data_IF_014022839121
#
_entry.id   IF_014022839121
#
_cell.length_a   1.000
_cell.length_b   1.000
_cell.length_c   1.000
_cell.angle_alpha   90.00
_cell.angle_beta   90.00
_cell.angle_gamma   90.00
#
_symmetry.space_group_name_H-M   'P 1'
#
loop_
_entity.id
_entity.type
_entity.pdbx_description
1 polymer ?
#
# COMPACT_ATOMS: atom_id res chain seq x y z
N UNK A 1 -9.32 28.97 18.43
CA UNK A 1 -9.87 28.30 17.30
C UNK A 1 -10.76 27.07 17.48
N UNK A 2 -11.98 27.22 17.75
CA UNK A 2 -13.07 26.59 18.11
C UNK A 2 -12.72 24.81 17.84
N UNK A 3 -12.83 24.82 16.52
CA UNK A 3 -12.60 23.44 15.67
C UNK A 3 -11.41 22.48 16.43
N UNK A 4 -10.30 23.85 16.24
CA UNK A 4 -9.13 22.76 16.77
C UNK A 4 -8.91 22.00 17.78
N UNK A 5 -9.69 22.85 19.48
CA UNK A 5 -10.00 22.06 20.59
C UNK A 5 -10.65 21.03 20.50
N UNK A 6 -11.88 20.96 19.63
CA UNK A 6 -12.89 20.29 19.53
C UNK A 6 -12.34 18.62 18.87
N UNK A 7 -11.47 19.00 17.80
CA UNK A 7 -10.35 17.88 17.11
C UNK A 7 -9.79 17.38 18.33
N UNK A 8 -9.01 18.55 19.11
CA UNK A 8 -8.27 17.49 20.39
C UNK A 8 -8.93 16.40 21.55
N UNK A 9 -10.40 17.01 21.67
CA UNK A 9 -11.08 16.49 22.65
C UNK A 9 -11.09 15.26 22.11
N UNK A 10 -11.86 15.22 20.93
CA UNK A 10 -12.18 13.69 20.14
C UNK A 10 -11.10 12.73 20.39
N UNK A 11 -10.09 13.10 19.79
CA UNK A 11 -8.52 12.94 19.56
C UNK A 11 -8.15 11.90 21.16
N UNK A 12 -8.86 12.86 22.36
CA UNK A 12 -8.29 12.41 23.46
C UNK A 12 -9.01 11.56 24.39
N UNK A 13 -10.35 11.58 23.75
CA UNK A 13 -11.67 10.31 24.60
C UNK A 13 -11.74 9.35 23.60
N UNK A 14 -11.27 9.05 22.54
CA UNK A 14 -11.07 8.11 21.67
C UNK A 14 -9.64 7.10 22.09
N UNK A 15 -8.60 7.72 22.66
CA UNK A 15 -7.55 7.17 22.19
C UNK A 15 -7.41 5.57 22.86
N UNK A 16 -7.91 5.51 23.99
CA UNK A 16 -7.80 4.09 24.65
C UNK A 16 -8.92 2.85 23.30
N UNK A 17 -9.71 3.51 23.60
CA UNK A 17 -10.98 2.79 22.14
C UNK A 17 -9.97 2.28 21.18
N UNK A 18 -9.25 3.03 20.77
CA UNK A 18 -8.06 2.89 19.41
C UNK A 18 -7.64 1.89 19.59
N UNK A 19 -6.79 1.89 20.62
CA UNK A 19 -5.59 0.94 20.66
C UNK A 19 -6.12 -0.52 20.87
N UNK A 20 -7.42 -0.58 21.61
CA UNK A 20 -7.79 -1.73 21.98
C UNK A 20 -8.54 -2.16 20.68
N UNK A 21 -9.62 -1.21 19.77
CA UNK A 21 -10.04 -1.35 18.54
C UNK A 21 -8.73 -2.09 17.19
N UNK A 22 -7.61 -1.48 17.26
CA UNK A 22 -6.39 -2.12 16.36
C UNK A 22 -5.63 -3.27 16.73
N UNK A 23 -5.46 -3.80 17.96
CA UNK A 23 -5.07 -4.54 18.70
C UNK A 23 -5.95 -6.00 18.13
N UNK A 24 -7.20 -5.65 18.48
CA UNK A 24 -8.72 -6.74 18.03
C UNK A 24 -8.49 -6.85 16.48
N UNK A 25 -8.03 -5.89 16.02
CA UNK A 25 -8.10 -6.14 14.30
C UNK A 25 -6.79 -6.87 14.16
N UNK A 26 -5.78 -6.35 14.65
CA UNK A 26 -4.42 -7.33 14.22
C UNK A 26 -4.83 -9.04 14.72
N UNK A 27 -5.58 -8.98 15.85
CA UNK A 27 -5.55 -10.52 16.51
C UNK A 27 -6.18 -11.23 15.51
N UNK A 28 -7.65 -10.40 14.42
CA UNK A 28 -8.59 -11.19 13.85
C UNK A 28 -7.96 -11.48 12.26
N UNK A 29 -6.89 -10.37 12.15
CA UNK A 29 -6.15 -10.62 10.99
C UNK A 29 -5.04 -11.68 10.66
N UNK A 30 -5.09 -12.30 12.47
CA UNK A 30 -3.92 -13.35 12.30
C UNK A 30 -4.92 -14.56 12.61
N UNK A 31 -6.43 -14.35 13.61
CA UNK A 31 -6.87 -15.75 14.00
C UNK A 31 -7.81 -15.85 12.61
N UNK A 32 -8.19 -15.12 12.00
CA UNK A 32 -9.66 -15.60 10.93
C UNK A 32 -8.97 -16.98 10.28
N UNK A 33 -7.47 -17.53 10.21
CA UNK A 33 -7.17 -18.44 9.02
C UNK A 33 -7.20 -20.01 9.75
N UNK A 34 -7.22 -19.85 11.22
CA UNK A 34 -7.53 -20.88 12.30
C UNK A 34 -9.18 -21.09 11.93
N UNK A 35 -10.24 -21.83 11.20
CA UNK A 35 -11.19 -21.89 11.44
C UNK A 35 -12.18 -21.63 12.53
N UNK A 36 -13.36 -21.12 11.87
CA UNK A 36 -14.57 -21.35 12.97
C UNK A 36 -15.85 -21.05 12.64
N UNK A 37 -16.32 -22.13 11.71
CA UNK A 37 -17.82 -22.20 11.78
C UNK A 37 -18.02 -22.45 12.84
N UNK A 38 -19.24 -21.99 14.01
CA UNK A 38 -19.43 -22.73 14.71
C UNK A 38 -19.54 -21.86 15.91
N UNK A 39 -20.58 -21.35 16.71
CA UNK A 39 -20.39 -20.86 18.23
C UNK A 39 -20.23 -22.22 19.31
N UNK A 40 -18.94 -22.19 20.06
CA UNK A 40 -18.73 -22.75 20.99
C UNK A 40 -17.63 -22.37 21.85
N UNK A 41 -18.31 -22.56 23.10
CA UNK A 41 -17.08 -21.69 24.10
C UNK A 41 -15.71 -21.56 24.19
N UNK A 42 -15.12 -21.06 25.01
CA UNK A 42 -13.84 -20.86 25.53
C UNK A 42 -13.35 -21.72 26.32
N UNK A 43 -12.40 -22.95 25.55
CA UNK A 43 -11.18 -23.63 26.51
C UNK A 43 -9.70 -23.34 25.87
N UNK A 44 -8.96 -22.46 26.38
CA UNK A 44 -8.04 -22.23 26.32
C UNK A 44 -6.70 -23.69 25.56
N UNK A 45 -6.62 -24.28 25.10
CA UNK A 45 -5.71 -24.93 24.56
C UNK A 45 -4.78 -24.68 23.07
N UNK A 46 -3.49 -25.13 23.38
CA UNK A 46 -2.00 -24.72 22.54
C UNK A 46 -3.05 -25.00 20.83
N UNK A 47 -2.87 -23.45 20.42
CA UNK A 47 -3.18 -23.14 18.85
C UNK A 47 -1.59 -23.66 18.06
N UNK A 48 -1.95 -25.19 17.74
CA UNK A 48 -0.96 -25.64 16.36
C UNK A 48 -1.72 -25.30 15.08
N UNK A 49 -0.82 -24.21 14.88
CA UNK A 49 -0.37 -23.32 13.72
C UNK A 49 -0.67 -24.49 12.61
N UNK A 50 -1.32 -24.84 11.36
CA UNK A 50 -1.63 -25.80 10.26
C UNK A 50 0.08 -25.91 10.16
N UNK A 51 0.66 -27.17 10.39
CA UNK A 51 1.67 -28.10 10.41
C UNK A 51 1.99 -28.16 8.47
N UNK A 52 1.10 -27.76 7.48
CA UNK A 52 1.30 -27.90 6.39
C UNK A 52 2.74 -26.93 5.56
N UNK A 53 2.71 -25.62 6.13
CA UNK A 53 3.87 -24.96 5.54
C UNK A 53 5.11 -25.28 5.73
N UNK A 54 6.03 -26.55 6.27
CA UNK A 54 7.22 -26.72 6.58
C UNK A 54 7.95 -27.16 5.35
N UNK A 55 7.40 -27.94 3.94
CA UNK A 55 7.99 -28.05 2.84
C UNK A 55 8.26 -27.46 2.31
N UNK A 56 8.13 -25.82 2.18
CA UNK A 56 8.14 -24.91 1.27
C UNK A 56 8.74 -23.44 2.04
N UNK A 57 9.54 -22.80 1.32
CA UNK A 57 10.19 -21.88 2.07
C UNK A 57 8.91 -20.38 1.55
N UNK A 58 8.32 -19.94 2.92
CA UNK A 58 7.43 -19.13 3.03
C UNK A 58 7.69 -17.94 1.93
N UNK A 59 6.96 -16.81 1.25
CA UNK A 59 6.63 -16.15 0.55
C UNK A 59 6.63 -14.69 1.38
N UNK A 60 7.31 -13.72 1.10
CA UNK A 60 7.35 -12.25 0.95
C UNK A 60 6.97 -11.51 -0.14
N UNK A 61 5.76 -11.04 -0.58
CA UNK A 61 5.47 -10.31 -1.91
C UNK A 61 5.53 -8.62 -1.70
N UNK A 62 6.57 -8.02 -1.89
CA UNK A 62 6.09 -6.60 -1.67
C UNK A 62 5.67 -5.84 -2.85
N UNK A 63 4.59 -5.70 -2.81
CA UNK A 63 3.52 -4.79 -3.62
C UNK A 63 3.97 -2.83 -3.27
N UNK A 64 4.84 -2.55 -4.42
CA UNK A 64 5.56 -0.94 -4.83
C UNK A 64 4.44 -0.38 -6.04
N UNK A 65 4.72 0.40 -6.34
CA UNK A 65 4.01 1.45 -6.76
C UNK A 65 3.44 3.19 -6.07
N UNK A 66 3.21 4.03 -6.63
CA UNK A 66 2.82 4.91 -6.58
C UNK A 66 1.31 5.45 -5.56
N UNK A 67 0.82 6.43 -5.06
CA UNK A 67 -0.39 6.31 -4.78
C UNK A 67 -1.51 6.55 -6.27
N UNK A 68 -2.79 5.83 -6.59
CA UNK A 68 -3.02 5.56 -7.46
C UNK A 68 -2.61 4.79 -9.42
N UNK A 69 -1.09 4.27 -8.75
CA UNK A 69 -0.76 3.23 -9.78
C UNK A 69 -1.36 2.23 -10.44
N UNK A 70 -2.53 1.69 -9.55
CA UNK A 70 -3.22 0.40 -10.22
C UNK A 70 -2.48 -0.58 -9.43
N UNK A 71 -1.81 -0.89 -8.38
CA UNK A 71 -1.74 -1.56 -7.55
C UNK A 71 -2.94 -2.98 -7.18
N UNK A 72 -3.68 -2.33 -7.17
CA UNK A 72 -5.14 -3.75 -6.68
C UNK A 72 -5.60 -4.41 -7.97
N UNK A 73 -5.29 -3.88 -8.50
CA UNK A 73 -5.54 -4.58 -10.63
C UNK A 73 -4.54 -5.77 -10.78
N UNK A 74 -3.65 -5.01 -10.62
CA UNK A 74 -2.11 -6.52 -10.68
C UNK A 74 -2.14 -7.18 -9.49
N UNK A 75 -2.49 -7.00 -8.40
CA UNK A 75 -2.48 -7.60 -7.17
C UNK A 75 -3.83 -8.84 -7.59
N UNK A 76 -5.01 -8.28 -8.28
CA UNK A 76 -5.86 -9.34 -8.71
C UNK A 76 -5.54 -10.31 -9.54
N UNK A 77 -4.85 -9.67 -10.65
CA UNK A 77 -3.77 -10.74 -11.69
C UNK A 77 -3.22 -11.70 -10.72
N UNK A 78 -2.35 -11.46 -9.61
CA UNK A 78 -1.02 -12.02 -8.96
C UNK A 78 -1.97 -13.28 -8.28
N UNK A 79 -2.88 -13.27 -7.40
CA UNK A 79 -3.62 -13.73 -7.10
C UNK A 79 -4.25 -14.56 -7.33
N UNK A 80 -3.99 -14.61 -9.01
CA UNK A 80 -4.86 -15.93 -9.94
C UNK A 80 -3.81 -16.94 -10.29
N UNK A 81 -2.18 -16.65 -9.54
CA UNK A 81 -1.36 -17.19 -9.92
C UNK A 81 -1.17 -18.61 -9.54
N UNK A 82 -0.81 -19.94 -10.03
CA UNK A 82 -1.22 -20.65 -9.16
C UNK A 82 -0.62 -21.02 -7.36
N UNK A 83 0.85 -20.59 -7.42
CA UNK A 83 0.76 -20.15 -5.95
C UNK A 83 0.19 -19.70 -5.02
N UNK A 84 -0.64 -18.37 -5.48
CA UNK A 84 -1.41 -17.96 -4.82
C UNK A 84 -2.70 -18.23 -4.50
N UNK A 85 -3.06 -19.25 -5.67
CA UNK A 85 -4.57 -19.84 -5.31
C UNK A 85 -4.56 -20.90 -4.47
N UNK A 86 -3.20 -21.65 -4.41
CA UNK A 86 -3.09 -22.33 -3.52
C UNK A 86 -2.93 -22.31 -2.04
N UNK A 87 -1.95 -20.86 -2.10
CA UNK A 87 -2.19 -20.22 -0.97
C UNK A 87 -3.38 -19.09 -0.22
N UNK A 88 -4.26 -19.13 -1.12
CA UNK A 88 -5.61 -19.08 -0.68
C UNK A 88 -5.96 -17.94 0.06
N UNK A 89 -6.12 -18.43 1.66
CA UNK A 89 -6.84 -17.80 3.14
C UNK A 89 -5.74 -17.65 3.96
N UNK A 90 -4.63 -18.28 3.31
CA UNK A 90 -3.76 -18.38 4.68
C UNK A 90 -2.43 -17.70 3.98
N UNK A 91 -2.65 -16.73 2.98
CA UNK A 91 -1.64 -15.78 2.67
C UNK A 91 -2.26 -14.37 3.41
N UNK A 92 -1.54 -13.87 4.33
CA UNK A 92 -1.83 -12.49 5.11
C UNK A 92 -1.44 -11.28 3.92
N UNK A 93 -2.37 -10.47 3.27
CA UNK A 93 -2.22 -9.26 3.36
C UNK A 93 -2.10 -8.47 4.69
N UNK A 94 -1.14 -7.27 4.30
CA UNK A 94 -0.95 -6.23 5.00
C UNK A 94 -0.77 -4.75 4.65
N UNK A 95 -1.78 -3.96 4.91
CA UNK A 95 -2.13 -3.12 4.25
C UNK A 95 -2.10 -1.82 4.93
N UNK A 96 -1.47 -0.63 4.99
CA UNK A 96 -1.96 0.25 6.26
C UNK A 96 -3.07 0.85 6.16
N UNK A 97 -3.80 1.43 4.97
CA UNK A 97 -4.67 2.08 4.94
C UNK A 97 -6.44 1.47 4.85
N UNK A 98 -6.16 -0.22 5.30
CA UNK A 98 -7.04 -1.06 5.56
C UNK A 98 -7.57 -0.38 7.17
N UNK A 99 -6.44 -0.62 8.09
CA UNK A 99 -6.52 -0.24 9.75
C UNK A 99 -7.00 1.64 9.68
N UNK A 100 -7.13 2.39 8.88
CA UNK A 100 -7.64 3.72 8.53
C UNK A 100 -8.53 3.62 8.70
N UNK A 101 -9.93 2.52 7.72
CA UNK A 101 -11.02 2.49 7.32
C UNK A 101 -11.37 2.06 8.79
N UNK A 102 -10.76 1.13 9.53
CA UNK A 102 -11.35 0.72 10.78
C UNK A 102 -10.96 1.75 11.84
N UNK A 103 -10.25 2.64 12.00
CA UNK A 103 -9.74 3.41 12.94
C UNK A 103 -11.45 4.00 13.73
N UNK A 104 -10.98 4.13 14.74
CA UNK A 104 -12.43 4.84 15.45
C UNK A 104 -12.70 6.25 15.52
N UNK A 105 -11.06 7.24 15.25
CA UNK A 105 -10.99 8.37 15.30
C UNK A 105 -11.47 8.90 14.10
N UNK A 106 -11.13 7.74 12.69
CA UNK A 106 -11.20 8.21 11.42
C UNK A 106 -12.69 8.22 10.80
N UNK A 107 -13.69 6.91 11.32
CA UNK A 107 -14.92 7.19 11.34
C UNK A 107 -15.66 8.46 11.70
N UNK A 108 -15.29 8.26 13.22
CA UNK A 108 -16.09 9.38 14.06
C UNK A 108 -15.96 10.79 13.13
N UNK A 109 -15.11 11.19 13.11
CA UNK A 109 -14.64 12.10 12.03
C UNK A 109 -15.46 12.61 10.51
N UNK A 110 -15.43 11.24 9.41
CA UNK A 110 -15.86 10.63 8.70
C UNK A 110 -17.67 11.23 8.88
N UNK A 111 -17.70 10.60 10.14
CA UNK A 111 -19.35 10.78 9.85
C UNK A 111 -19.85 12.28 10.26
N UNK A 112 -18.99 12.49 10.43
CA UNK A 112 -19.65 14.19 10.97
C UNK A 112 -20.02 15.20 9.73
N UNK A 113 -19.67 14.53 8.48
CA UNK A 113 -20.03 15.60 6.99
C UNK A 113 -19.29 16.56 6.74
N UNK A 114 -18.16 16.93 7.12
CA UNK A 114 -16.82 18.00 7.28
C UNK A 114 -16.06 17.27 6.52
N UNK A 115 -16.56 16.98 5.08
CA UNK A 115 -15.36 16.89 3.95
C UNK A 115 -14.11 17.68 4.10
N UNK A 116 -14.03 19.01 4.47
CA UNK A 116 -13.12 19.94 3.88
C UNK A 116 -11.88 19.32 5.41
N UNK A 117 -12.01 18.35 6.44
CA UNK A 117 -11.49 18.02 7.39
C UNK A 117 -10.64 16.65 6.90
N UNK A 118 -11.14 16.28 5.75
CA UNK A 118 -10.86 14.71 5.40
C UNK A 118 -9.35 14.48 5.41
N UNK A 119 -8.59 15.51 4.90
CA UNK A 119 -7.02 15.15 4.62
C UNK A 119 -6.57 15.29 5.64
N UNK A 120 -6.47 16.35 6.80
CA UNK A 120 -6.06 16.08 7.96
C UNK A 120 -6.53 15.35 8.66
N UNK A 121 -7.64 14.53 8.94
CA UNK A 121 -7.77 13.64 9.66
C UNK A 121 -7.19 11.93 9.50
N UNK A 122 -7.05 11.94 8.06
CA UNK A 122 -6.45 10.74 7.23
C UNK A 122 -4.97 11.00 7.96
N UNK A 123 -4.37 11.83 7.73
CA UNK A 123 -2.95 12.55 8.49
C UNK A 123 -2.92 11.87 10.14
N UNK A 124 -3.36 12.51 10.83
CA UNK A 124 -3.45 12.22 12.14
C UNK A 124 -3.99 10.73 12.55
N UNK A 125 -4.34 9.81 12.00
CA UNK A 125 -4.30 8.56 11.80
C UNK A 125 -3.61 8.04 11.40
N UNK A 126 -2.41 8.22 10.02
CA UNK A 126 -1.53 7.60 9.33
C UNK A 126 -0.46 7.04 10.37
N UNK A 127 -0.33 7.62 11.16
CA UNK A 127 0.96 7.18 11.92
C UNK A 127 0.65 5.83 12.84
N UNK A 128 -0.55 5.56 13.58
CA UNK A 128 -1.23 4.44 14.40
C UNK A 128 -1.39 3.65 12.96
N UNK A 129 -1.85 3.65 12.00
CA UNK A 129 -2.33 2.90 11.06
C UNK A 129 -1.00 2.14 10.60
N UNK A 130 -0.05 2.96 9.89
CA UNK A 130 1.47 2.31 9.64
C UNK A 130 1.72 1.98 11.06
N UNK A 131 1.92 1.97 12.41
CA UNK A 131 2.63 1.16 13.13
C UNK A 131 1.97 -0.20 13.13
N UNK A 132 0.34 -0.16 13.39
CA UNK A 132 -0.40 -1.23 13.05
C UNK A 132 -0.09 -2.93 12.15
N UNK A 133 0.07 -1.63 11.36
CA UNK A 133 0.77 -2.70 9.56
C UNK A 133 1.72 -3.23 9.78
N UNK A 134 3.14 -2.31 10.44
CA UNK A 134 4.26 -2.81 10.73
C UNK A 134 4.25 -3.99 11.80
N UNK A 135 3.38 -3.71 13.02
CA UNK A 135 2.91 -5.12 14.31
C UNK A 135 2.59 -5.89 13.55
N UNK A 136 1.56 -5.98 12.77
CA UNK A 136 1.39 -7.26 12.09
C UNK A 136 2.00 -7.88 11.25
N UNK A 137 2.81 -7.05 10.41
CA UNK A 137 3.83 -7.37 9.43
C UNK A 137 5.20 -8.63 10.36
N UNK A 138 5.85 -7.66 11.38
CA UNK A 138 6.76 -8.76 12.10
C UNK A 138 6.24 -9.84 12.77
N UNK A 139 4.89 -9.44 13.26
CA UNK A 139 4.34 -10.80 13.75
C UNK A 139 4.44 -12.14 13.06
N UNK A 140 3.69 -11.75 11.63
CA UNK A 140 3.55 -12.79 10.48
C UNK A 140 4.96 -13.30 10.14
N UNK A 141 5.61 -12.68 9.57
CA UNK A 141 7.17 -12.98 9.67
C UNK A 141 7.58 -13.88 10.37
N UNK A 142 7.85 -13.35 11.38
CA UNK A 142 8.01 -14.20 12.96
C UNK A 142 7.24 -15.77 12.75
N UNK A 143 6.18 -15.84 12.53
CA UNK A 143 5.00 -17.07 12.33
C UNK A 143 5.18 -17.58 10.86
N UNK A 144 6.31 -16.91 9.74
CA UNK A 144 6.87 -17.91 8.90
C UNK A 144 5.17 -18.10 7.91
N UNK A 145 4.29 -17.19 7.61
CA UNK A 145 3.47 -16.88 6.84
C UNK A 145 4.07 -16.26 5.85
N UNK A 146 3.22 -17.08 4.51
CA UNK A 146 3.02 -16.07 3.17
C UNK A 146 2.64 -14.72 3.71
N UNK A 147 2.89 -13.62 2.97
CA UNK A 147 2.61 -12.18 3.39
C UNK A 147 2.93 -11.32 1.91
N UNK A 148 1.49 -10.35 2.00
CA UNK A 148 1.59 -9.56 1.05
C UNK A 148 1.35 -8.43 1.58
N UNK A 149 2.83 -7.79 1.67
CA UNK A 149 2.35 -5.83 2.07
C UNK A 149 2.09 -5.12 0.44
N UNK A 150 1.01 -4.86 0.75
CA UNK A 150 0.59 -3.76 -0.17
C UNK A 150 0.98 -2.20 0.22
N UNK A 151 2.10 -1.94 -0.19
CA UNK A 151 2.68 -0.30 0.25
C UNK A 151 3.13 0.62 -1.29
N UNK A 152 3.17 1.67 -0.88
CA UNK A 152 4.19 2.50 -2.20
C UNK A 152 5.30 1.97 -2.16
N UNK A 153 5.90 0.95 -1.13
CA UNK A 153 8.00 1.24 -0.94
C UNK A 153 8.54 2.60 -1.30
N UNK A 154 7.88 3.77 -1.00
CA UNK A 154 8.92 4.89 -1.49
C UNK A 154 9.56 5.40 -0.77
N UNK A 155 10.19 4.33 0.42
CA UNK A 155 10.86 4.69 1.62
C UNK A 155 12.04 3.90 1.66
N UNK A 156 12.94 3.95 1.28
CA UNK A 156 13.92 2.75 1.17
C UNK A 156 14.68 2.02 2.01
N UNK A 157 14.41 3.00 3.06
CA UNK A 157 15.45 2.25 4.15
C UNK A 157 14.54 1.52 4.96
N UNK A 158 13.29 1.43 4.88
CA UNK A 158 12.15 0.62 5.55
C UNK A 158 12.25 -0.68 4.36
N UNK A 159 12.11 -0.05 3.19
CA UNK A 159 12.45 -1.51 2.81
C UNK A 159 13.33 -2.34 2.97
N UNK A 160 14.54 -1.77 2.59
CA UNK A 160 15.81 -2.63 2.77
C UNK A 160 16.01 -3.35 4.13
N UNK A 161 15.49 -2.34 4.98
CA UNK A 161 15.42 -2.99 6.45
C UNK A 161 14.22 -3.82 6.71
N UNK A 162 13.22 -4.01 5.94
CA UNK A 162 12.05 -5.25 5.65
C UNK A 162 12.72 -6.66 5.41
N UNK A 163 13.27 -6.30 4.18
CA UNK A 163 13.84 -7.68 3.03
C UNK A 163 15.14 -8.07 4.50
N UNK A 164 16.07 -7.21 5.34
CA UNK A 164 17.00 -8.11 5.93
C UNK A 164 16.17 -8.30 6.84
N UNK A 165 15.45 -8.03 7.69
CA UNK A 165 14.33 -8.85 8.89
C UNK A 165 13.89 -9.99 8.19
N UNK A 166 13.14 -9.75 6.92
CA UNK A 166 12.47 -11.17 6.21
C UNK A 166 13.63 -12.14 5.92
N UNK A 167 14.93 -11.87 5.65
CA UNK A 167 15.61 -13.08 5.49
C UNK A 167 16.29 -13.32 6.59
N UNK A 168 16.69 -12.52 8.27
CA UNK A 168 16.66 -13.38 9.22
C UNK A 168 15.49 -13.61 10.44
N UNK A 169 14.33 -13.61 10.01
CA UNK A 169 13.59 -14.09 10.89
C UNK A 169 13.04 -15.84 10.91
N UNK A 170 13.96 -16.54 10.00
CA UNK A 170 14.38 -18.32 10.00
C UNK A 170 14.76 -18.67 11.23
N UNK A 171 15.55 -17.93 11.37
CA UNK A 171 16.92 -18.11 12.33
C UNK A 171 16.88 -17.04 14.10
N UNK A 172 16.55 -15.86 14.10
CA UNK A 172 16.40 -14.59 14.65
C UNK A 172 15.20 -14.22 14.93
N UNK A 173 13.67 -14.32 16.04
CA UNK A 173 13.05 -13.19 16.54
C UNK A 173 13.27 -11.73 15.75
N UNK A 174 12.62 -11.14 15.47
CA UNK A 174 12.58 -9.52 15.67
C UNK A 174 11.79 -8.90 16.06
N UNK A 175 11.30 -7.72 16.31
CA UNK A 175 10.20 -6.37 16.78
C UNK A 175 10.28 -5.37 16.28
N UNK A 176 8.96 -4.93 16.63
CA UNK A 176 9.08 -3.42 15.60
C UNK A 176 10.39 -2.35 16.89
N UNK A 177 10.93 -1.82 15.83
CA UNK A 177 11.97 -0.76 16.32
C UNK A 177 11.08 0.17 16.59
N UNK A 178 12.07 1.33 16.84
CA UNK A 178 11.70 2.81 17.06
C UNK A 178 11.11 3.51 15.76
N UNK A 179 10.92 2.98 14.33
CA UNK A 179 10.82 3.98 12.94
C UNK A 179 11.92 5.03 13.02
N UNK A 180 11.18 5.75 12.17
CA UNK A 180 11.40 7.25 11.99
C UNK A 180 11.51 8.16 13.08
N UNK A 181 13.01 8.88 13.76
CA UNK A 181 12.19 9.73 14.49
C UNK A 181 13.47 11.07 14.23
N UNK A 182 13.01 11.98 14.54
CA UNK A 182 13.66 13.35 14.69
C UNK A 182 14.20 14.11 16.22
N UNK A 183 14.85 13.59 16.62
CA UNK A 183 14.93 14.26 18.13
C UNK A 183 14.86 15.63 17.98
N UNK A 184 15.12 16.58 19.42
CA UNK A 184 15.15 18.24 19.33
C UNK A 184 16.38 18.47 18.88
N UNK A 185 17.62 18.00 19.09
CA UNK A 185 18.83 18.39 18.42
C UNK A 185 19.03 18.18 17.16
N UNK A 186 18.05 17.95 16.34
CA UNK A 186 18.13 17.70 14.61
C UNK A 186 18.49 16.27 14.40
N UNK A 187 18.94 15.20 15.75
CA UNK A 187 19.44 13.94 15.67
C UNK A 187 18.03 13.14 14.92
N UNK A 188 18.73 12.25 13.69
CA UNK A 188 17.93 10.74 12.73
C UNK A 188 18.18 9.96 13.35
N UNK A 189 17.01 9.03 14.28
CA UNK A 189 17.45 8.02 14.23
C UNK A 189 16.38 7.21 13.28
N UNK A 190 16.61 6.68 12.26
CA UNK A 190 15.99 5.56 11.63
C UNK A 190 15.96 3.77 12.23
N UNK A 191 15.86 3.11 12.54
CA UNK A 191 15.08 1.64 12.94
C UNK A 191 14.03 1.14 13.11
N UNK A 192 13.32 0.43 11.74
CA UNK A 192 12.12 -0.37 11.72
C UNK A 192 12.01 -1.95 12.18
N UNK A 193 13.30 -2.00 12.48
CA UNK A 193 13.37 -3.89 13.43
C UNK A 193 14.14 -4.19 13.80
N UNK A 194 14.04 -4.40 15.17
CA UNK A 194 15.40 -4.83 16.34
C UNK A 194 15.01 -6.60 16.20
N UNK A 195 16.30 -7.09 15.94
CA UNK A 195 16.48 -8.45 16.78
C UNK A 195 16.31 -8.62 18.12
N UNK A 196 15.53 -9.27 18.79
CA UNK A 196 15.26 -9.86 19.94
C UNK A 196 16.78 -10.55 20.32
N UNK A 197 17.21 -10.04 20.82
CA UNK A 197 18.94 -11.22 21.63
C UNK A 197 18.38 -12.07 22.74
N UNK A 198 19.20 -13.44 22.23
CA UNK A 198 19.03 -14.62 23.13
C UNK A 198 17.62 -15.67 23.26
N UNK A 199 16.71 -15.18 22.18
CA UNK A 199 15.71 -15.93 22.20
C UNK A 199 15.59 -17.72 21.83
N UNK A 200 16.41 -18.25 23.01
CA UNK A 200 16.68 -19.53 22.45
C UNK A 200 15.59 -20.12 22.43
N UNK A 201 14.64 -20.47 22.67
CA UNK A 201 13.28 -20.57 22.67
C UNK A 201 12.94 -20.51 21.10
N UNK A 202 12.81 -19.61 20.72
CA UNK A 202 12.23 -19.20 18.99
C UNK A 202 13.48 -19.99 18.57
N UNK A 203 14.66 -19.51 18.48
CA UNK A 203 15.59 -20.40 17.73
C UNK A 203 15.54 -22.18 17.57
N UNK A 204 15.12 -23.08 19.14
CA UNK A 204 14.85 -23.99 19.00
C UNK A 204 13.22 -24.22 18.23
N UNK A 205 12.00 -23.71 18.31
CA UNK A 205 10.82 -23.98 17.89
C UNK A 205 11.04 -23.62 16.32
N UNK A 206 11.88 -22.90 15.91
CA UNK A 206 12.40 -22.46 14.11
C UNK A 206 13.35 -23.29 13.57
N UNK A 207 14.06 -24.06 14.12
CA UNK A 207 15.42 -25.02 13.44
C UNK A 207 15.24 -25.72 12.13
N UNK A 208 13.71 -26.06 11.65
CA UNK A 208 13.58 -26.14 10.40
C UNK A 208 13.09 -25.63 9.62
N UNK A 209 12.70 -24.26 9.58
CA UNK A 209 11.87 -23.15 8.75
C UNK A 209 12.82 -22.88 8.01
N UNK A 210 12.71 -22.27 6.67
CA UNK A 210 13.14 -22.57 5.67
C UNK A 210 13.01 -21.02 5.39
N UNK A 211 14.42 -20.38 5.16
CA UNK A 211 14.11 -18.68 4.89
C UNK A 211 13.10 -18.28 3.97
N UNK A 212 12.55 -17.18 4.25
CA UNK A 212 12.08 -16.29 2.93
C UNK A 212 12.14 -16.67 1.92
N UNK A 213 11.32 -16.91 0.57
CA UNK A 213 11.83 -16.21 -0.84
C UNK A 213 10.94 -14.80 -0.51
N UNK A 214 11.40 -14.35 -1.02
CA UNK A 214 11.23 -12.22 -1.34
C UNK A 214 11.31 -11.46 -3.01
N UNK A 215 10.07 -11.65 -3.21
CA UNK A 215 9.30 -11.22 -4.22
C UNK A 215 8.92 -10.01 -4.69
N UNK A 216 9.37 -8.72 -5.25
CA UNK A 216 8.85 -7.54 -5.81
C UNK A 216 8.40 -7.32 -6.80
N UNK A 217 6.60 -7.08 -6.78
CA UNK A 217 5.89 -6.38 -7.46
C UNK A 217 5.40 -5.07 -7.73
N UNK A 218 6.23 -4.13 -8.70
CA UNK A 218 5.85 -2.99 -9.31
C UNK A 218 4.94 -2.54 -10.03
N UNK A 219 4.35 -1.27 -9.65
CA UNK A 219 3.22 -0.90 -10.66
C UNK A 219 3.83 0.37 -10.65
N UNK A 220 4.04 0.94 -12.02
CA UNK A 220 4.13 2.28 -12.72
C UNK A 220 3.30 2.93 -13.42
N UNK A 221 2.62 3.82 -13.90
CA UNK A 221 2.12 4.43 -14.43
C UNK A 221 1.84 5.98 -14.53
N UNK A 222 1.92 6.84 -16.19
CA UNK A 222 1.77 7.85 -16.38
C UNK A 222 1.41 8.82 -14.72
N UNK A 223 1.94 10.04 -14.51
CA UNK A 223 1.90 10.38 -13.15
C UNK A 223 0.64 11.36 -13.55
N UNK A 224 0.41 12.03 -14.24
CA UNK A 224 -1.23 12.65 -14.53
C UNK A 224 -2.13 11.87 -14.45
N UNK A 225 -1.90 10.36 -15.03
CA UNK A 225 -2.94 9.17 -14.87
C UNK A 225 -3.41 8.91 -13.41
N UNK A 226 -2.44 8.89 -12.59
CA UNK A 226 -2.06 8.31 -11.07
C UNK A 226 -3.38 9.76 -10.47
N UNK A 227 -2.87 10.81 -10.66
CA UNK A 227 -3.19 11.80 -10.15
C UNK A 227 -4.77 12.36 -10.34
N UNK A 228 -4.93 11.88 -11.55
CA UNK A 228 -6.62 11.77 -12.30
C UNK A 228 -7.18 10.66 -11.49
N UNK A 229 -6.79 9.09 -11.22
CA UNK A 229 -7.59 8.11 -10.17
C UNK A 229 -7.20 8.35 -8.84
N UNK A 230 -6.08 9.40 -8.25
CA UNK A 230 -6.55 9.89 -6.68
C UNK A 230 -7.79 10.77 -6.55
N UNK A 231 -7.97 11.74 -7.26
CA UNK A 231 -9.07 12.75 -7.84
C UNK A 231 -10.37 12.05 -7.41
N UNK A 232 -10.57 11.05 -8.62
CA UNK A 232 -11.93 10.03 -8.82
C UNK A 232 -11.89 9.28 -7.99
N UNK A 233 -11.16 8.47 -6.46
CA UNK A 233 -11.37 7.82 -5.68
C UNK A 233 -11.33 8.85 -4.61
N UNK A 234 -10.85 9.85 -4.48
CA UNK A 234 -11.39 11.25 -3.42
C UNK A 234 -13.04 11.34 -3.60
N UNK A 235 -13.42 11.57 -4.78
CA UNK A 235 -14.97 11.64 -5.29
C UNK A 235 -15.70 10.91 -4.76
N UNK A 236 -15.23 9.10 -5.12
CA UNK A 236 -16.18 7.95 -4.71
C UNK A 236 -15.92 7.32 -3.38
N UNK A 237 -15.02 7.57 -2.50
CA UNK A 237 -14.73 7.02 -1.71
C UNK A 237 -14.29 7.97 -0.40
N UNK A 238 -14.22 9.35 -0.50
CA UNK A 238 -13.89 10.21 0.27
C UNK A 238 -12.62 10.09 1.13
N UNK A 239 -11.75 9.56 0.22
CA UNK A 239 -10.17 9.13 0.09
C UNK A 239 -9.30 10.23 -0.62
N UNK A 240 -9.06 11.69 -0.30
CA UNK A 240 -7.91 12.32 -0.88
C UNK A 240 -6.43 12.04 -0.69
N UNK A 241 -5.86 12.54 -1.12
CA UNK A 241 -4.40 12.10 -1.58
C UNK A 241 -3.51 13.67 -1.83
N UNK A 242 -2.92 14.42 -0.70
CA UNK A 242 -2.03 15.64 -1.47
C UNK A 242 -1.73 15.05 -3.00
N UNK A 243 -1.53 15.87 -4.46
CA UNK A 243 -0.96 15.74 -5.40
C UNK A 243 0.80 15.52 -5.02
N UNK A 244 1.65 16.53 -4.43
CA UNK A 244 2.38 16.65 -3.69
C UNK A 244 2.97 15.05 -3.39
N UNK A 245 2.42 14.32 -2.61
CA UNK A 245 2.89 13.49 -1.96
C UNK A 245 2.61 12.30 -2.85
N UNK A 246 1.44 12.10 -3.49
CA UNK A 246 1.55 11.43 -4.78
C UNK A 246 2.53 11.17 -5.69
N UNK A 247 2.92 12.40 -6.36
CA UNK A 247 4.04 12.66 -7.17
C UNK A 247 5.48 11.96 -6.79
N UNK A 248 5.41 12.58 -5.03
CA UNK A 248 6.71 12.06 -4.39
C UNK A 248 6.92 10.29 -4.39
N UNK A 249 5.87 9.98 -4.00
CA UNK A 249 5.50 8.26 -4.26
C UNK A 249 5.80 7.40 -4.88
N UNK A 250 5.49 8.29 -6.18
CA UNK A 250 5.97 7.55 -7.87
C UNK A 250 7.41 7.86 -8.09
N UNK A 251 7.58 9.05 -7.75
CA UNK A 251 8.98 9.20 -8.02
C UNK A 251 9.87 8.63 -7.26
N UNK A 252 9.83 8.55 -5.76
CA UNK A 252 11.12 8.00 -4.96
C UNK A 252 10.82 6.15 -5.49
N UNK A 253 9.49 5.22 -5.41
CA UNK A 253 9.11 4.10 -5.79
C UNK A 253 10.10 3.77 -7.46
N UNK A 254 9.78 4.64 -8.45
CA UNK A 254 10.51 4.29 -9.56
C UNK A 254 12.18 5.02 -9.29
N UNK A 255 12.61 5.52 -8.57
CA UNK A 255 13.89 5.60 -8.58
C UNK A 255 14.52 4.46 -7.41
N UNK A 256 14.33 4.04 -6.43
CA UNK A 256 14.39 3.13 -5.71
C UNK A 256 14.13 1.49 -6.35
N UNK A 257 13.46 1.26 -7.65
CA UNK A 257 12.94 0.43 -8.17
C UNK A 257 14.15 -1.03 -8.49
N UNK A 258 14.95 -0.41 -9.07
CA UNK A 258 15.95 -1.42 -9.19
C UNK A 258 17.10 -2.17 -8.46
N UNK A 259 17.34 -1.31 -7.09
CA UNK A 259 17.68 -1.34 -5.66
C UNK A 259 17.54 -2.35 -5.57
N UNK A 260 16.04 -2.48 -5.30
CA UNK A 260 14.68 -3.12 -4.94
C UNK A 260 14.98 -4.69 -5.16
N UNK A 261 14.96 -4.88 -7.03
CA UNK A 261 15.33 -5.67 -7.98
C UNK A 261 16.94 -6.95 -7.03
N UNK A 262 17.86 -6.01 -6.77
CA UNK A 262 18.83 -6.53 -6.80
C UNK A 262 19.32 -7.29 -5.41
N UNK A 263 18.11 -7.14 -4.03
CA UNK A 263 18.05 -7.76 -2.94
C UNK A 263 17.32 -8.52 -2.63
N UNK A 264 15.93 -8.85 -4.02
CA UNK A 264 14.99 -10.06 -3.61
C UNK A 264 15.11 -11.14 -4.46
N UNK A 265 14.46 -11.99 -4.43
CA UNK A 265 14.93 -13.49 -5.31
C UNK A 265 13.95 -13.02 -6.67
N UNK A 266 12.95 -12.41 -6.60
CA UNK A 266 11.56 -12.45 -7.50
C UNK A 266 11.25 -10.88 -8.21
N UNK A 267 11.55 -10.23 -9.29
CA UNK A 267 10.96 -8.99 -9.44
C UNK A 267 9.86 -9.00 -10.50
N UNK A 268 9.07 -8.33 -10.80
CA UNK A 268 7.76 -8.35 -11.58
C UNK A 268 7.89 -6.49 -11.70
N UNK A 269 7.72 -5.65 -12.92
CA UNK A 269 7.11 -4.42 -13.09
C UNK A 269 5.98 -4.47 -14.15
N UNK A 270 4.50 -3.77 -13.74
CA UNK A 270 3.84 -3.65 -14.45
C UNK A 270 3.58 -2.27 -14.59
N UNK A 271 3.01 -1.81 -16.29
CA UNK A 271 2.86 -0.73 -16.77
C UNK A 271 1.26 -0.76 -16.87
N UNK A 272 0.26 0.20 -15.69
CA UNK A 272 -1.01 0.51 -15.82
C UNK A 272 -1.03 1.56 -16.58
N UNK A 273 -0.84 1.59 -17.67
CA UNK A 273 -1.06 2.75 -19.01
C UNK A 273 -1.98 2.74 -19.95
N UNK A 274 -2.33 1.20 -20.12
CA UNK A 274 -3.60 0.90 -20.28
C UNK A 274 -4.78 1.02 -20.40
N UNK A 275 -5.53 1.38 -21.21
CA UNK A 275 -7.06 1.29 -20.95
C UNK A 275 -7.54 -0.36 -21.11
N UNK A 276 -7.27 -1.06 -19.89
CA UNK A 276 -7.51 -3.14 -19.72
C UNK A 276 -6.58 -3.53 -18.60
N UNK A 277 -6.35 -4.82 -18.72
CA UNK A 277 -4.85 -5.20 -18.06
C UNK A 277 -3.98 -4.64 -17.88
N UNK A 278 -2.93 -4.78 -17.19
CA UNK A 278 -1.83 -4.33 -16.41
C UNK A 278 -0.76 -5.00 -17.26
N UNK A 279 0.04 -4.09 -17.74
CA UNK A 279 1.27 -4.74 -18.93
C UNK A 279 2.42 -5.17 -17.65
N UNK A 280 3.20 -6.70 -18.11
CA UNK A 280 4.51 -6.67 -17.62
C UNK A 280 5.19 -6.33 -18.94
N UNK A 281 6.34 -5.09 -17.77
CA UNK A 281 7.28 -4.30 -18.93
C UNK A 281 8.59 -4.96 -18.39
N UNK A 282 8.64 -5.39 -16.90
CA UNK A 282 10.42 -6.20 -16.35
C UNK A 282 9.66 -7.45 -15.69
N UNK A 283 11.06 -8.43 -15.57
CA UNK A 283 10.96 -9.32 -14.70
C UNK A 283 12.52 -9.67 -14.15
N UNK A 284 12.54 -10.42 -13.42
CA UNK A 284 13.61 -11.43 -12.43
C UNK A 284 13.03 -12.60 -12.33
N UNK A 285 13.37 -13.37 -12.53
CA UNK A 285 13.15 -14.72 -11.97
C UNK A 285 13.73 -15.61 -11.05
N UNK A 286 15.27 -15.02 -10.69
CA UNK A 286 16.44 -15.50 -9.40
C UNK A 286 17.06 -14.20 -9.36
N UNK A 287 17.53 -14.87 -7.95
CA UNK A 287 18.31 -13.39 -7.40
C UNK A 287 19.49 -13.10 -8.18
N UNK A 288 20.46 -13.82 -8.65
CA UNK A 288 21.54 -13.84 -9.74
C UNK A 288 20.70 -13.02 -10.97
N UNK A 289 20.23 -13.41 -11.56
CA UNK A 289 19.11 -13.00 -12.98
C UNK A 289 18.91 -11.25 -13.34
N UNK A 290 19.17 -11.42 -14.29
CA UNK A 290 19.36 -9.74 -14.73
C UNK A 290 18.43 -9.47 -15.09
N UNK A 291 17.15 -8.25 -15.09
CA UNK A 291 16.71 -7.58 -15.17
C UNK A 291 15.85 -7.80 -16.32
N UNK A 292 14.96 -8.56 -16.91
CA UNK A 292 14.85 -8.36 -18.48
C UNK A 292 13.37 -7.80 -18.79
N UNK A 293 13.59 -6.05 -19.51
CA UNK A 293 12.78 -5.49 -19.57
C UNK A 293 12.36 -5.03 -21.06
N UNK A 294 11.15 -4.77 -21.53
CA UNK A 294 10.45 -4.30 -22.22
C UNK A 294 10.90 -2.72 -22.97
N UNK A 295 11.63 -2.59 -23.82
CA UNK A 295 12.85 -1.34 -23.84
C UNK A 295 11.65 -0.25 -24.58
N UNK A 296 10.19 -0.58 -25.27
CA UNK A 296 9.52 0.45 -25.22
C UNK A 296 8.67 0.88 -24.14
N UNK A 297 8.82 0.26 -23.07
CA UNK A 297 7.82 1.24 -21.82
C UNK A 297 8.38 0.76 -20.76
N UNK A 298 9.76 0.30 -20.72
CA UNK A 298 10.82 0.44 -19.40
C UNK A 298 10.86 2.72 -19.53
N UNK A 299 10.86 2.86 -20.19
CA UNK A 299 11.06 4.52 -20.49
C UNK A 299 10.16 5.07 -19.30
N UNK A 300 9.10 5.09 -18.71
CA UNK A 300 8.05 5.45 -18.22
C UNK A 300 9.16 5.17 -16.51
N UNK A 301 9.23 3.83 -16.10
CA UNK A 301 9.94 3.95 -14.91
C UNK A 301 10.48 5.24 -14.66
N UNK A 302 11.84 5.13 -15.73
CA UNK A 302 12.89 6.23 -16.02
C UNK A 302 12.35 7.54 -15.66
N UNK A 303 11.52 8.17 -16.59
CA UNK A 303 10.58 9.53 -16.55
C UNK A 303 9.74 9.44 -15.38
N UNK A 304 9.28 8.58 -14.76
CA UNK A 304 8.75 8.67 -13.64
C UNK A 304 9.47 9.05 -12.27
N UNK A 305 10.79 8.26 -12.24
CA UNK A 305 11.86 8.66 -11.27
C UNK A 305 12.53 9.93 -10.96
N UNK A 306 12.30 11.02 -12.31
CA UNK A 306 12.61 12.46 -12.46
C UNK A 306 11.58 13.06 -12.63
N UNK A 307 10.50 12.87 -11.85
CA UNK A 307 9.08 13.60 -11.56
C UNK A 307 9.65 15.26 -10.88
N UNK A 308 8.95 16.22 -11.54
CA UNK A 308 8.86 17.19 -10.45
C UNK A 308 8.11 17.56 -9.73
N UNK A 309 7.77 17.04 -8.66
CA UNK A 309 6.86 17.06 -7.34
C UNK A 309 6.19 18.35 -6.80
N UNK A 310 6.72 19.39 -7.29
CA UNK A 310 6.72 21.28 -7.18
C UNK A 310 6.09 21.28 -8.19
N UNK A 311 5.64 20.88 -9.32
CA UNK A 311 4.79 21.07 -10.41
C UNK A 311 3.73 21.60 -10.33
N UNK A 312 3.46 22.71 -11.08
CA UNK A 312 2.33 23.53 -10.97
C UNK A 312 1.44 23.37 -12.51
N UNK A 313 2.36 23.03 -13.28
CA UNK A 313 1.70 22.40 -14.55
C UNK A 313 1.88 21.64 -14.65
N UNK A 314 1.37 21.08 -16.16
CA UNK A 314 1.65 19.44 -16.50
C UNK A 314 2.80 19.77 -17.26
N UNK A 315 3.09 20.67 -17.89
CA UNK A 315 4.31 20.72 -18.74
C UNK A 315 5.91 21.16 -17.68
N UNK A 316 5.54 21.39 -16.59
CA UNK A 316 6.28 21.08 -15.25
C UNK A 316 6.47 19.70 -15.13
N UNK A 317 5.88 18.63 -15.27
CA UNK A 317 5.90 17.27 -14.32
C UNK A 317 7.11 16.83 -14.54
N UNK A 318 7.22 16.54 -16.17
CA UNK A 318 8.64 15.95 -16.55
C UNK A 318 9.30 16.97 -17.10
N UNK A 319 10.94 16.56 -16.98
CA UNK A 319 12.03 17.24 -17.51
C UNK A 319 11.50 17.12 -18.97
N UNK A 320 12.16 18.40 -19.52
CA UNK A 320 12.03 18.45 -20.85
C UNK A 320 10.81 19.10 -21.59
N UNK A 321 9.29 18.90 -20.81
CA UNK A 321 8.44 19.15 -21.13
C UNK A 321 7.60 18.47 -21.73
N UNK A 322 7.95 17.19 -21.50
CA UNK A 322 7.22 16.01 -22.23
C UNK A 322 5.85 15.87 -20.85
N UNK A 323 4.62 15.53 -21.75
CA UNK A 323 3.56 15.67 -20.95
C UNK A 323 2.86 14.12 -20.65
N UNK A 324 3.47 12.73 -21.05
CA UNK A 324 3.26 11.63 -20.47
C UNK A 324 4.78 11.18 -20.60
N UNK A 325 4.54 9.26 -19.77
CA UNK A 325 5.48 8.48 -19.85
C UNK A 325 4.98 7.50 -20.65
N UNK A 326 5.87 6.79 -21.51
CA UNK A 326 5.30 5.59 -22.71
C UNK A 326 5.03 5.56 -23.55
N UNK A 327 4.52 4.60 -24.32
CA UNK A 327 4.47 4.52 -25.75
C UNK A 327 2.92 5.16 -26.20
N UNK A 328 1.92 4.94 -25.64
CA UNK A 328 0.87 4.99 -25.50
C UNK A 328 0.52 6.21 -24.09
N UNK A 329 -0.54 7.80 -24.53
CA UNK A 329 -0.77 8.64 -23.97
C UNK A 329 -2.71 8.46 -23.74
N UNK A 330 -2.89 7.96 -22.42
CA UNK A 330 -4.36 7.68 -21.96
C UNK A 330 -4.83 9.42 -22.30
N UNK A 331 -3.95 10.66 -21.91
CA UNK A 331 -4.72 11.52 -22.75
C UNK A 331 -5.27 11.81 -23.89
N UNK A 332 -4.64 11.07 -25.00
CA UNK A 332 -5.20 11.24 -26.37
C UNK A 332 -6.51 10.25 -26.25
N UNK A 333 -5.99 9.16 -25.72
CA UNK A 333 -7.25 7.82 -25.51
C UNK A 333 -8.72 8.48 -25.24
N UNK A 334 -8.36 9.18 -23.84
CA UNK A 334 -9.46 9.39 -23.17
C UNK A 334 -9.98 10.73 -23.09
N UNK A 335 -8.81 12.17 -23.03
CA UNK A 335 -9.14 13.31 -23.26
C UNK A 335 -8.94 14.02 -24.55
N UNK A 336 -8.83 14.07 -25.41
CA UNK A 336 -8.31 14.47 -26.81
C UNK A 336 -8.88 13.42 -27.88
N UNK A 337 -9.65 12.01 -27.23
CA UNK A 337 -10.81 10.90 -27.79
C UNK A 337 -11.36 12.37 -28.81
N UNK A 338 -12.08 11.58 -29.43
CA UNK A 338 -13.12 12.22 -30.67
C UNK A 338 -14.48 12.51 -30.28
N UNK A 339 -15.05 10.80 -29.56
CA UNK A 339 -16.02 10.79 -28.16
C UNK A 339 -16.21 11.39 -27.51
N UNK A 340 -15.50 12.03 -26.87
CA UNK A 340 -15.33 13.04 -25.65
C UNK A 340 -16.24 14.00 -25.62
N UNK A 341 -16.93 14.71 -26.46
CA UNK A 341 -17.65 15.74 -26.54
C UNK A 341 -19.20 14.92 -26.78
N UNK A 342 -19.24 14.14 -27.21
CA UNK A 342 -20.49 12.92 -27.37
C UNK A 342 -20.97 12.47 -25.72
N UNK A 343 -19.87 11.71 -25.19
CA UNK A 343 -20.08 10.89 -24.10
C UNK A 343 -20.58 12.52 -22.59
N UNK A 344 -19.65 13.51 -23.17
CA UNK A 344 -19.66 14.68 -22.25
C UNK A 344 -21.61 15.03 -22.36
N UNK A 345 -21.87 14.80 -23.45
CA UNK A 345 -23.69 15.36 -23.53
C UNK A 345 -23.96 14.15 -23.03
N UNK A 346 -24.30 13.19 -23.09
CA UNK A 346 -24.91 12.28 -22.35
C UNK A 346 -24.60 12.19 -21.13
N UNK A 347 -23.80 12.49 -20.19
CA UNK A 347 -23.23 12.57 -18.86
C UNK A 347 -24.37 13.74 -18.24
N UNK A 348 -24.55 14.93 -18.69
CA UNK A 348 -24.89 15.82 -19.00
C UNK A 348 -25.78 15.97 -19.01
N UNK A 349 -26.84 15.25 -19.56
CA UNK A 349 -28.34 14.74 -20.08
C UNK A 349 -28.73 13.90 -18.80
N UNK A 350 -27.95 13.03 -18.42
CA UNK A 350 -28.27 12.11 -17.73
C UNK A 350 -28.38 12.81 -16.50
N UNK A 351 -27.34 13.59 -15.87
CA UNK A 351 -26.97 14.34 -14.70
C UNK A 351 -28.61 15.12 -14.59
N UNK A 352 -29.03 15.96 -15.33
CA UNK A 352 -30.14 17.05 -15.68
C UNK A 352 -31.63 15.73 -15.41
N UNK A 353 -31.22 15.35 -15.49
CA UNK A 353 -32.81 13.96 -15.48
C UNK A 353 -32.70 13.40 -14.35
N UNK A 354 -31.48 13.45 -13.61
CA UNK A 354 -31.45 12.71 -11.90
C UNK A 354 -32.04 14.57 -11.00
N UNK A 355 -31.53 15.42 -11.38
CA UNK A 355 -31.06 16.96 -10.73
C UNK A 355 -32.84 16.82 -10.45
N UNK A 356 -33.31 16.90 -9.36
CA UNK A 356 -34.62 17.68 -8.67
C UNK A 356 -34.38 18.90 -9.15
N UNK A 357 -35.28 19.43 -10.07
CA UNK A 357 -35.78 21.25 -9.96
C UNK A 357 -35.61 21.77 -9.09
N UNK A 358 -34.66 22.32 -8.18
CA UNK A 358 -35.04 23.40 -7.52
C UNK A 358 -35.39 24.38 -8.22
N UNK A 359 -36.76 24.91 -7.34
CA UNK A 359 -37.39 26.09 -7.06
C UNK A 359 -36.96 26.90 -6.75
N UNK A 360 -36.34 27.85 -6.67
CA UNK A 360 -35.59 28.68 -6.03
C UNK A 360 -36.74 29.37 -5.04
N UNK A 361 -36.69 29.42 -3.97
CA UNK A 361 -37.55 29.86 -2.77
C UNK A 361 -37.16 31.51 -2.87
N UNK A 362 -38.10 32.01 -3.40
CA UNK A 362 -38.40 33.34 -3.17
C UNK A 362 -37.50 34.06 -2.14
N UNK A 363 -37.02 35.14 -1.97
CA UNK A 363 -36.38 35.95 -1.12
C UNK A 363 -38.14 36.40 0.55
#
# INVERSE_FOLDING_TARGET
>A
DIRKQRFERITKDLKVARVFSTLVHEMKAIGTVTGMNGEEEAHCTDVMAPVAHNDRSPVLLLMGGGMGAGKSTVLKEILQEPFWIEAGTNALVVEADAFKETDVIYRAISSMGHHNDMLQTAELVHKSSTDAASSLLVTALNEGRDVILDGTLSWEPFVEQTIAMARAVHSQRHRMGVGYKVDEDGTITENYWEPVPNDQDFVAANRDRKPYRIEVVGVVCDAYLAVARGIRRAIMTGRAVRVNSQLTSHKRFAAAFQKYCQLVDGAKLYSSNSLGSPQLIAWKGDINGSLLVEPREIDCLDKVSNLNEGATSLHDLYPGGATTCGSRSIWDDMIVAPSRATVQREIREAIRSVEPTVTPTAL
#
